data_IF_227217681645
#
_entry.id   IF_227217681645
#
_cell.length_a   1.000
_cell.length_b   1.000
_cell.length_c   1.000
_cell.angle_alpha   90.00
_cell.angle_beta   90.00
_cell.angle_gamma   90.00
#
_symmetry.space_group_name_H-M   'P 1'
#
loop_
_entity.id
_entity.type
_entity.pdbx_description
1 polymer ?
#
# COMPACT_ATOMS: atom_id res chain seq x y z
N UNK A 1 -63.92 1.27 -31.87
CA UNK A 1 -63.57 0.72 -30.60
C UNK A 1 -62.22 -0.26 -29.54
N UNK A 2 -61.54 -0.92 -31.04
CA UNK A 2 -60.55 -2.04 -30.89
C UNK A 2 -58.99 -1.10 -31.50
N UNK A 3 -59.49 0.25 -32.20
CA UNK A 3 -58.15 0.38 -32.88
C UNK A 3 -57.74 1.45 -32.14
N UNK A 4 -58.17 1.98 -30.73
CA UNK A 4 -57.48 3.20 -30.30
C UNK A 4 -56.38 2.19 -28.98
N UNK A 5 -57.21 1.27 -28.65
CA UNK A 5 -56.64 0.46 -27.54
C UNK A 5 -54.99 0.29 -27.94
N UNK A 6 -54.75 0.09 -29.80
CA UNK A 6 -53.39 -0.45 -29.69
C UNK A 6 -52.19 0.48 -30.13
N UNK A 7 -52.56 1.67 -30.24
CA UNK A 7 -52.00 2.88 -30.11
C UNK A 7 -51.64 3.32 -28.70
N UNK A 8 -51.92 3.29 -27.66
CA UNK A 8 -51.54 3.86 -26.42
C UNK A 8 -50.56 2.43 -25.83
N UNK A 9 -50.70 1.33 -26.29
CA UNK A 9 -50.04 0.28 -25.49
C UNK A 9 -48.56 0.63 -25.97
N UNK A 10 -48.30 0.99 -27.50
CA UNK A 10 -47.08 1.08 -28.69
C UNK A 10 -45.95 2.30 -27.63
N UNK A 11 -46.91 3.06 -27.06
CA UNK A 11 -46.48 4.26 -26.18
C UNK A 11 -45.44 3.85 -25.07
N UNK A 12 -46.32 3.35 -24.17
CA UNK A 12 -45.61 2.77 -22.75
C UNK A 12 -44.67 2.18 -22.72
N UNK A 13 -44.12 1.24 -23.65
CA UNK A 13 -43.25 0.02 -24.06
C UNK A 13 -41.71 1.35 -24.75
N UNK A 14 -42.15 2.45 -24.96
CA UNK A 14 -40.50 2.27 -25.64
C UNK A 14 -40.01 3.53 -24.14
N UNK A 15 -40.89 4.02 -23.38
CA UNK A 15 -40.28 4.97 -22.55
C UNK A 15 -39.91 4.00 -21.37
N UNK A 16 -40.16 2.77 -21.20
CA UNK A 16 -39.17 1.90 -19.95
C UNK A 16 -38.54 1.22 -20.46
N UNK A 17 -37.44 1.87 -22.04
CA UNK A 17 -36.03 1.15 -22.43
C UNK A 17 -35.30 1.90 -22.23
N UNK A 18 -35.36 3.23 -21.48
CA UNK A 18 -34.18 4.70 -21.68
C UNK A 18 -34.01 4.62 -19.94
N UNK A 19 -34.43 3.64 -18.84
CA UNK A 19 -34.44 3.83 -17.39
C UNK A 19 -33.52 2.80 -17.23
N UNK A 20 -32.09 3.43 -16.76
CA UNK A 20 -30.95 2.83 -15.91
C UNK A 20 -29.97 1.91 -16.57
N UNK A 21 -29.14 2.67 -16.85
CA UNK A 21 -27.60 2.45 -17.12
C UNK A 21 -27.21 2.62 -16.17
N UNK A 22 -27.21 1.81 -14.80
CA UNK A 22 -26.72 2.05 -13.67
C UNK A 22 -25.03 1.72 -14.35
N UNK A 23 -24.42 3.09 -14.42
CA UNK A 23 -22.66 2.61 -14.34
C UNK A 23 -22.20 2.27 -13.09
N UNK A 24 -22.38 0.96 -12.75
CA UNK A 24 -21.72 0.70 -12.04
C UNK A 24 -20.03 0.70 -11.52
N UNK A 25 -19.88 2.26 -11.05
CA UNK A 25 -18.28 2.64 -10.84
C UNK A 25 -17.88 0.82 -10.31
N UNK A 26 -16.99 0.39 -10.66
CA UNK A 26 -16.41 -0.84 -10.29
C UNK A 26 -15.25 -0.02 -9.28
N UNK A 27 -16.17 -0.40 -7.95
CA UNK A 27 -14.99 0.46 -6.86
C UNK A 27 -14.03 -0.47 -7.25
N UNK A 28 -12.75 -0.06 -7.02
CA UNK A 28 -11.18 -0.49 -6.97
C UNK A 28 -10.95 -1.44 -6.00
N UNK A 29 -10.66 -2.08 -6.21
CA UNK A 29 -10.75 -3.00 -4.40
C UNK A 29 -9.80 -2.68 -3.33
N UNK A 30 -10.47 -2.24 -2.00
CA UNK A 30 -10.15 -1.26 -1.49
C UNK A 30 -8.86 -2.64 -0.64
N UNK A 31 -7.97 -1.63 -0.51
CA UNK A 31 -6.60 -2.36 -0.21
C UNK A 31 -5.59 -1.50 -0.41
N UNK A 32 -4.38 -2.17 0.71
CA UNK A 32 -2.54 -1.57 0.46
C UNK A 32 -2.48 -1.89 -0.42
N UNK A 33 -1.18 -0.32 -1.21
CA UNK A 33 -0.62 -0.62 -2.59
C UNK A 33 0.21 -1.25 -1.68
N UNK A 34 1.00 -2.34 -2.69
CA UNK A 34 1.98 -3.03 -2.00
C UNK A 34 2.96 -3.84 -3.43
N UNK A 35 3.65 -4.21 -3.42
CA UNK A 35 4.58 -5.05 -4.66
C UNK A 35 4.84 -6.80 -4.28
N UNK A 36 4.82 -7.49 -5.53
CA UNK A 36 5.51 -8.57 -5.15
C UNK A 36 6.70 -8.35 -5.32
N UNK A 37 7.93 -8.70 -4.56
CA UNK A 37 8.91 -8.74 -4.87
C UNK A 37 9.92 -10.20 -5.47
N UNK A 38 9.14 -11.06 -5.24
CA UNK A 38 9.52 -12.68 -6.11
C UNK A 38 8.09 -13.00 -6.38
N UNK A 39 8.09 -14.14 -7.43
CA UNK A 39 6.72 -14.51 -7.94
C UNK A 39 5.38 -15.28 -6.82
N UNK A 40 4.48 -15.17 -6.48
CA UNK A 40 3.39 -15.43 -5.49
C UNK A 40 2.69 -15.95 -6.02
N UNK A 41 2.89 -17.62 -5.09
CA UNK A 41 2.10 -18.36 -5.95
C UNK A 41 0.29 -18.47 -4.58
N UNK A 42 -0.36 -18.53 -5.22
CA UNK A 42 -1.75 -17.93 -4.13
C UNK A 42 -2.42 -19.37 -4.03
N UNK A 43 -3.29 -19.15 -3.15
CA UNK A 43 -3.55 -20.12 -1.94
C UNK A 43 -4.93 -20.11 -1.87
N UNK A 44 -5.89 -20.63 -1.84
CA UNK A 44 -7.29 -20.79 -1.81
C UNK A 44 -8.01 -20.25 -0.58
N UNK A 45 -6.92 -20.50 0.71
CA UNK A 45 -6.68 -19.92 1.94
C UNK A 45 -5.29 -20.09 2.42
N UNK A 46 -5.02 -19.33 3.57
CA UNK A 46 -3.77 -18.52 4.68
C UNK A 46 -2.69 -19.65 5.18
N UNK A 47 -2.67 -20.60 4.25
CA UNK A 47 -1.92 -21.59 4.45
C UNK A 47 -1.65 -22.13 3.73
N UNK A 48 -0.19 -23.40 3.65
CA UNK A 48 0.53 -24.49 2.65
C UNK A 48 -0.98 -25.31 2.49
N UNK A 49 -1.55 -25.80 3.50
CA UNK A 49 -2.05 -26.90 2.89
C UNK A 49 -3.52 -26.75 1.85
N UNK A 50 -4.35 -25.80 2.00
CA UNK A 50 -4.98 -25.01 0.48
C UNK A 50 -3.82 -25.11 -0.65
N UNK A 51 -4.96 -25.51 -2.23
CA UNK A 51 -4.96 -25.58 -3.16
C UNK A 51 -4.27 -24.33 -3.49
N UNK A 52 -3.43 -24.72 -4.61
CA UNK A 52 -2.58 -23.40 -5.58
C UNK A 52 -3.76 -22.97 -6.42
N UNK A 53 -4.26 -22.19 -6.95
CA UNK A 53 -5.00 -21.31 -7.59
C UNK A 53 -4.81 -20.53 -8.82
N UNK A 54 -3.61 -19.87 -8.58
CA UNK A 54 -2.98 -19.14 -9.67
C UNK A 54 -1.50 -18.74 -9.04
N UNK A 55 -0.81 -17.74 -9.63
CA UNK A 55 0.42 -17.04 -9.71
C UNK A 55 0.12 -15.69 -9.95
N UNK A 56 0.75 -14.46 -9.09
CA UNK A 56 1.27 -13.67 -9.77
C UNK A 56 2.34 -13.44 -9.71
N UNK A 57 2.95 -12.89 -10.89
CA UNK A 57 4.10 -12.78 -11.42
C UNK A 57 5.31 -11.48 -9.95
N UNK A 58 7.02 -11.51 -10.17
CA UNK A 58 7.65 -10.56 -9.55
C UNK A 58 7.56 -9.80 -9.82
N UNK A 59 7.57 -8.14 -9.35
CA UNK A 59 7.42 -7.13 -9.48
C UNK A 59 6.44 -6.42 -10.10
N UNK A 60 5.33 -6.88 -9.64
CA UNK A 60 3.84 -6.72 -9.85
C UNK A 60 3.53 -5.50 -9.07
N UNK A 61 2.41 -4.41 -9.14
CA UNK A 61 2.13 -4.18 -8.48
C UNK A 61 0.83 -4.95 -8.04
N UNK A 62 0.29 -4.73 -6.93
CA UNK A 62 -0.39 -6.00 -5.70
C UNK A 62 -1.38 -4.90 -4.87
N UNK A 63 -2.35 -5.20 -4.71
CA UNK A 63 -3.28 -4.96 -3.34
C UNK A 63 -3.28 -5.62 -2.30
N UNK A 64 -3.18 -5.10 -1.27
CA UNK A 64 -3.07 -5.91 0.35
C UNK A 64 -4.70 -5.60 0.41
N UNK A 65 -5.27 -6.67 0.57
CA UNK A 65 -6.75 -6.55 1.27
C UNK A 65 -6.73 -6.78 2.59
N UNK A 66 -6.15 -8.29 3.19
CA UNK A 66 -5.64 -8.25 4.52
C UNK A 66 -4.64 -9.08 4.61
N UNK A 67 -4.66 -9.47 5.74
CA UNK A 67 -3.47 -10.78 6.66
C UNK A 67 -3.43 -11.10 7.24
N UNK A 68 -2.86 -12.76 7.46
CA UNK A 68 -3.55 -13.26 8.23
C UNK A 68 -2.52 -13.82 8.84
N UNK A 69 -1.63 -13.72 9.69
CA UNK A 69 -0.42 -14.24 10.27
C UNK A 69 0.50 -14.31 9.29
N UNK A 70 1.39 -15.05 8.63
CA UNK A 70 2.25 -14.88 7.34
C UNK A 70 1.58 -14.72 5.97
N UNK A 71 0.65 -14.62 5.71
CA UNK A 71 -0.55 -14.94 4.46
C UNK A 71 -0.95 -13.71 4.55
N UNK A 72 -0.88 -13.20 3.25
CA UNK A 72 -1.81 -12.11 2.67
C UNK A 72 -2.99 -12.36 1.63
N UNK A 73 -4.32 -11.98 1.78
CA UNK A 73 -4.82 -11.91 0.74
C UNK A 73 -4.58 -10.48 -0.16
N UNK A 74 -4.45 -11.15 -1.49
CA UNK A 74 -3.67 -10.06 -2.53
C UNK A 74 -4.49 -10.30 -3.79
N UNK A 75 -4.99 -8.81 -4.70
CA UNK A 75 -5.13 -8.55 -5.63
C UNK A 75 -4.49 -8.30 -6.71
N UNK A 76 -4.00 -8.90 -8.15
CA UNK A 76 -3.72 -7.63 -8.92
C UNK A 76 -4.50 -8.06 -10.25
N UNK A 77 -4.63 -7.26 -11.31
CA UNK A 77 -5.46 -7.89 -12.34
C UNK A 77 -6.83 -8.47 -12.11
N UNK A 78 -7.00 -9.37 -12.86
CA UNK A 78 -8.32 -10.36 -12.79
C UNK A 78 -7.98 -11.72 -11.51
N UNK A 79 -6.58 -11.73 -10.76
CA UNK A 79 -5.93 -12.87 -9.97
C UNK A 79 -6.41 -12.03 -8.47
N UNK A 80 -7.09 -12.89 -7.34
CA UNK A 80 -7.12 -13.47 -6.30
C UNK A 80 -6.60 -14.14 -5.38
N UNK A 81 -6.00 -14.09 -4.37
CA UNK A 81 -5.72 -15.04 -3.66
C UNK A 81 -4.80 -14.89 -2.57
N UNK A 82 -4.54 -16.20 -1.23
CA UNK A 82 -4.25 -16.12 -0.69
C UNK A 82 -2.41 -16.15 -0.95
N UNK A 83 -1.52 -15.22 -0.45
CA UNK A 83 -0.08 -15.35 -0.94
C UNK A 83 1.34 -15.27 0.35
N UNK A 84 1.86 -16.18 0.51
CA UNK A 84 3.09 -15.46 1.49
C UNK A 84 3.45 -14.20 1.65
N UNK A 85 3.38 -13.50 2.60
CA UNK A 85 3.17 -11.72 3.19
C UNK A 85 5.06 -11.64 3.02
N UNK A 86 5.94 -12.47 3.08
CA UNK A 86 7.41 -12.75 3.03
C UNK A 86 7.46 -12.21 1.22
N UNK A 87 6.74 -12.13 0.85
CA UNK A 87 7.21 -11.47 -0.92
C UNK A 87 6.08 -10.53 -1.07
N UNK A 88 5.03 -9.87 -0.50
CA UNK A 88 4.89 -8.61 -0.26
C UNK A 88 6.03 -7.49 0.02
N UNK A 89 5.57 -6.27 -0.61
CA UNK A 89 6.66 -4.98 -0.45
C UNK A 89 5.82 -3.63 -0.45
N UNK A 90 5.53 -2.72 0.66
CA UNK A 90 4.50 -2.40 1.34
C UNK A 90 5.03 -0.53 0.22
N UNK A 91 5.60 -0.65 -0.26
CA UNK A 91 6.25 0.47 -1.33
C UNK A 91 7.90 1.01 -0.61
N UNK A 92 8.34 0.01 -0.18
CA UNK A 92 9.75 -0.08 0.28
C UNK A 92 10.55 -0.42 -0.80
N UNK A 93 9.93 -0.66 -2.45
CA UNK A 93 10.96 -0.47 -3.97
C UNK A 93 9.95 0.20 -4.81
N UNK A 94 10.61 0.81 -6.02
CA UNK A 94 11.73 0.18 -6.46
C UNK A 94 13.20 1.06 -6.83
N UNK A 95 13.85 0.25 -7.49
CA UNK A 95 15.10 0.76 -7.76
C UNK A 95 16.41 0.56 -7.13
N UNK A 96 17.64 0.50 -7.79
CA UNK A 96 18.76 -0.23 -6.80
C UNK A 96 19.37 0.28 -5.65
N UNK A 97 19.22 0.46 -4.57
CA UNK A 97 19.61 1.23 -3.43
C UNK A 97 21.32 0.99 -3.55
N UNK A 98 21.93 2.52 -3.94
CA UNK A 98 23.34 2.99 -2.86
C UNK A 98 23.42 2.02 -1.36
N UNK A 99 23.97 0.64 -1.74
CA UNK A 99 23.54 -0.30 -0.24
C UNK A 99 24.61 0.16 1.00
N UNK A 100 25.35 1.49 0.39
CA UNK A 100 26.13 1.51 1.03
C UNK A 100 26.41 3.11 0.88
N UNK A 101 25.49 3.85 0.85
CA UNK A 101 24.81 5.15 1.36
C UNK A 101 25.75 5.79 2.39
N UNK A 102 26.86 6.90 2.19
CA UNK A 102 27.58 7.12 3.53
C UNK A 102 26.49 8.54 3.59
N UNK A 103 25.57 8.16 4.85
CA UNK A 103 24.68 9.46 5.32
C UNK A 103 24.14 9.08 6.11
N UNK A 104 23.21 10.44 6.70
CA UNK A 104 22.02 10.23 8.08
C UNK A 104 20.51 10.61 7.30
N UNK A 105 19.65 10.29 8.07
CA UNK A 105 18.43 10.68 8.17
C UNK A 105 17.78 11.38 9.75
N UNK A 106 16.98 12.47 10.18
CA UNK A 106 16.71 12.74 10.95
C UNK A 106 15.54 13.02 10.95
N UNK A 107 14.96 12.90 11.99
CA UNK A 107 13.23 12.37 11.83
C UNK A 107 13.01 13.40 12.78
N UNK A 108 12.16 14.87 12.75
CA UNK A 108 11.73 15.65 13.75
C UNK A 108 10.29 15.93 13.92
N UNK A 109 9.96 15.76 15.19
CA UNK A 109 8.40 15.60 15.80
C UNK A 109 7.82 17.23 15.02
N UNK A 110 8.15 18.45 14.84
CA UNK A 110 7.76 19.25 14.19
C UNK A 110 7.48 19.37 12.07
N UNK A 111 7.01 19.58 11.67
CA UNK A 111 7.17 20.23 10.15
C UNK A 111 8.21 21.03 10.25
N UNK A 112 8.58 21.37 8.78
CA UNK A 112 9.75 22.01 8.47
C UNK A 112 11.08 22.00 9.18
N UNK A 113 11.51 20.39 9.75
CA UNK A 113 12.67 20.25 10.43
C UNK A 113 12.74 21.29 11.86
N UNK A 114 11.72 21.40 12.32
CA UNK A 114 11.50 21.91 13.73
C UNK A 114 11.11 20.57 15.00
N UNK A 115 11.34 21.36 16.10
CA UNK A 115 10.94 20.81 17.27
C UNK A 115 12.44 19.52 18.05
N UNK A 116 12.38 18.45 18.24
CA UNK A 116 12.82 17.95 18.57
C UNK A 116 13.32 16.17 17.40
N UNK A 117 14.39 16.21 17.71
CA UNK A 117 14.91 15.00 16.08
C UNK A 117 15.29 14.21 16.47
N UNK A 118 15.58 12.86 16.31
CA UNK A 118 16.37 11.48 16.14
C UNK A 118 16.80 11.28 15.12
N UNK A 119 18.31 11.03 14.64
CA UNK A 119 19.05 10.57 13.83
C UNK A 119 19.30 9.58 13.55
N UNK A 120 19.28 9.22 12.64
CA UNK A 120 19.79 7.18 12.12
C UNK A 120 20.57 7.34 11.35
N UNK A 121 21.78 6.14 10.57
CA UNK A 121 22.93 6.61 10.31
C UNK A 121 21.97 5.28 8.85
N UNK A 122 22.79 5.41 7.70
CA UNK A 122 22.98 3.90 6.75
C UNK A 122 23.40 2.95 7.69
N UNK A 123 22.27 1.89 6.88
CA UNK A 123 21.89 0.80 7.41
C UNK A 123 21.55 0.27 8.84
N UNK A 124 20.91 1.33 9.33
CA UNK A 124 20.31 1.63 10.24
C UNK A 124 18.33 0.87 10.67
N UNK A 125 18.11 -0.03 10.99
CA UNK A 125 16.86 -0.99 10.71
C UNK A 125 16.12 -0.84 12.22
N UNK A 126 15.27 -0.26 12.49
CA UNK A 126 14.09 -0.21 13.33
C UNK A 126 12.79 -0.73 13.25
N UNK A 127 12.53 -2.21 13.43
CA UNK A 127 11.10 -2.86 13.15
C UNK A 127 9.77 -2.23 14.23
N UNK A 128 10.35 -1.67 15.04
CA UNK A 128 9.23 -1.03 15.97
C UNK A 128 9.41 0.00 16.53
N UNK A 129 9.68 0.94 16.85
CA UNK A 129 9.83 2.50 17.10
C UNK A 129 9.15 2.99 18.10
N UNK A 130 8.37 2.09 18.78
CA UNK A 130 7.77 1.74 19.95
C UNK A 130 8.65 1.63 21.51
N UNK A 131 9.81 0.37 20.98
CA UNK A 131 10.34 -0.04 21.94
C UNK A 131 11.95 0.63 22.04
N UNK A 132 11.94 1.89 21.47
CA UNK A 132 12.53 3.01 21.67
C UNK A 132 12.08 4.81 21.68
N UNK A 133 10.37 4.29 22.48
CA UNK A 133 9.87 5.53 22.89
C UNK A 133 9.13 6.94 21.55
N UNK A 134 9.71 6.00 20.18
CA UNK A 134 9.69 6.77 19.28
C UNK A 134 8.80 6.82 17.98
N UNK A 135 7.48 5.77 18.57
CA UNK A 135 6.22 5.91 17.53
C UNK A 135 5.86 6.94 17.34
N UNK A 136 4.38 6.90 16.35
CA UNK A 136 3.71 8.14 16.59
C UNK A 136 4.19 9.57 16.38
N UNK A 137 5.44 9.99 16.22
CA UNK A 137 5.76 11.33 16.22
C UNK A 137 6.02 11.84 15.58
N UNK A 138 6.72 11.52 14.39
CA UNK A 138 7.81 12.58 13.58
C UNK A 138 6.68 12.97 12.45
N UNK A 139 6.96 14.24 12.06
CA UNK A 139 6.04 14.81 10.85
C UNK A 139 6.88 15.48 9.90
N UNK A 140 8.69 15.51 9.92
CA UNK A 140 9.26 16.09 9.01
C UNK A 140 10.61 15.02 9.15
N UNK A 141 11.03 15.12 7.94
CA UNK A 141 12.56 14.20 7.70
C UNK A 141 13.50 14.68 6.39
N UNK A 142 14.76 14.69 7.57
CA UNK A 142 15.77 15.11 6.53
C UNK A 142 16.93 14.52 5.95
N UNK A 143 17.08 14.31 5.13
CA UNK A 143 18.83 13.64 4.68
C UNK A 143 19.67 13.93 4.39
N UNK A 144 20.28 13.66 4.96
CA UNK A 144 22.38 14.46 4.07
C UNK A 144 23.43 13.35 3.45
N UNK A 145 23.82 13.39 2.81
CA UNK A 145 24.36 12.51 2.28
C UNK A 145 23.61 11.84 1.13
N UNK A 146 24.25 10.75 0.25
CA UNK A 146 23.51 9.52 -0.55
C UNK A 146 23.32 8.97 0.35
N UNK A 147 21.84 8.97 0.80
CA UNK A 147 21.45 7.76 1.89
C UNK A 147 19.50 8.19 1.24
N UNK A 148 18.98 6.86 1.89
CA UNK A 148 17.12 6.69 1.61
C UNK A 148 16.93 6.05 2.68
N UNK A 149 15.65 6.52 2.94
CA UNK A 149 14.98 5.47 4.42
C UNK A 149 13.18 5.25 3.14
N UNK A 150 13.53 3.57 3.72
CA UNK A 150 11.73 3.08 4.23
C UNK A 150 11.14 3.85 5.31
N UNK A 151 9.71 4.59 5.47
CA UNK A 151 9.27 4.99 6.50
C UNK A 151 8.07 4.25 6.08
N UNK A 152 7.38 3.37 7.50
CA UNK A 152 6.56 2.49 7.58
C UNK A 152 5.35 3.41 8.42
N UNK A 153 4.41 2.97 7.89
CA UNK A 153 2.89 3.43 9.11
C UNK A 153 3.30 2.39 10.38
N UNK A 154 2.94 1.09 10.00
CA UNK A 154 3.05 0.31 10.90
C UNK A 154 4.27 -0.42 11.14
N UNK A 155 4.79 -1.19 12.55
CA UNK A 155 5.79 -2.16 12.56
C UNK A 155 6.07 -3.07 11.75
N UNK A 156 6.98 -3.55 11.82
CA UNK A 156 7.79 -4.40 10.92
C UNK A 156 7.74 -4.45 9.86
N UNK A 157 7.02 -3.03 9.10
CA UNK A 157 7.09 -2.80 7.68
C UNK A 157 6.14 -2.99 6.87
N UNK A 158 4.90 -3.24 7.94
CA UNK A 158 3.73 -3.43 7.43
C UNK A 158 2.28 -2.30 6.88
N UNK A 159 1.90 -2.34 6.29
CA UNK A 159 0.83 -1.20 5.54
C UNK A 159 1.29 -0.27 4.97
N UNK A 160 1.19 1.11 4.75
CA UNK A 160 1.42 2.31 4.16
C UNK A 160 3.23 2.20 4.80
N UNK A 161 4.33 1.96 3.55
CA UNK A 161 5.51 2.66 3.41
C UNK A 161 5.82 3.73 2.19
N UNK A 162 6.79 4.43 2.44
CA UNK A 162 7.18 5.12 1.11
C UNK A 162 8.83 5.19 1.40
N UNK A 163 9.20 5.12 0.35
CA UNK A 163 10.64 5.63 0.12
C UNK A 163 11.14 6.79 0.00
N UNK A 164 11.67 7.23 0.77
CA UNK A 164 11.70 8.83 0.62
C UNK A 164 13.18 8.95 0.28
N UNK A 165 13.75 9.45 -0.45
CA UNK A 165 15.10 9.73 -1.32
C UNK A 165 15.53 11.08 -1.19
N UNK A 166 14.26 11.72 -1.09
CA UNK A 166 14.57 13.54 -0.62
C UNK A 166 14.13 13.70 0.65
N UNK A 167 15.19 14.96 1.14
CA UNK A 167 14.21 15.59 2.66
C UNK A 167 12.85 15.97 2.35
N UNK A 168 11.76 15.70 3.24
CA UNK A 168 10.45 16.07 3.55
C UNK A 168 10.04 17.07 4.09
N UNK A 169 10.06 18.42 4.38
CA UNK A 169 9.28 19.39 5.18
C UNK A 169 8.31 19.09 5.85
N UNK A 170 7.43 18.14 5.43
CA UNK A 170 6.30 17.35 5.84
C UNK A 170 5.93 15.85 5.38
N UNK A 171 6.20 15.06 6.13
CA UNK A 171 5.92 13.31 5.90
C UNK A 171 4.84 13.52 5.17
N UNK A 172 4.48 12.60 3.88
CA UNK A 172 3.32 12.17 3.48
C UNK A 172 2.02 11.89 4.38
N UNK A 173 1.01 12.40 4.33
CA UNK A 173 -0.47 12.28 5.07
C UNK A 173 -0.81 11.37 6.18
N UNK A 174 -0.82 10.16 5.27
CA UNK A 174 -0.64 8.70 5.82
C UNK A 174 1.10 8.04 7.06
N UNK A 175 1.59 9.15 6.97
CA UNK A 175 2.95 8.83 7.74
C UNK A 175 3.38 9.63 8.46
N UNK A 176 2.73 11.04 8.75
CA UNK A 176 2.74 11.95 9.68
C UNK A 176 2.26 11.82 10.77
N UNK A 177 2.79 11.98 12.24
CA UNK A 177 2.70 11.39 13.54
C UNK A 177 2.23 9.70 13.57
N UNK A 178 2.66 9.16 12.18
CA UNK A 178 2.40 7.78 12.30
C UNK A 178 3.37 6.93 11.94
N UNK A 179 4.52 7.18 12.28
CA UNK A 179 5.79 6.57 12.14
C UNK A 179 5.47 5.23 12.94
N UNK A 180 6.04 3.92 12.63
CA UNK A 180 6.10 2.83 13.87
C UNK A 180 7.28 1.73 13.00
N UNK A 181 7.82 2.08 12.30
CA UNK A 181 8.90 1.63 11.66
C UNK A 181 10.08 2.09 10.42
N UNK A 182 11.43 1.89 10.80
CA UNK A 182 11.92 2.47 9.55
C UNK A 182 13.39 1.83 8.95
N UNK A 183 13.78 2.04 7.64
CA UNK A 183 14.71 1.36 7.82
C UNK A 183 15.89 1.96 6.42
N UNK A 184 17.07 2.83 7.13
CA UNK A 184 17.90 3.35 6.62
C UNK A 184 18.66 2.65 5.47
N UNK A 185 18.89 3.57 4.30
CA UNK A 185 19.91 2.25 2.97
C UNK A 185 20.81 3.04 2.84
#
# INVERSE_FOLDING_TARGET
MRLVTTLVSACLAIVMLLGAASASLAAGEAGTHAWSVKPLVLASGPDRSFAVIGHIPAETPIRVLRCQRDWCLVAANDQRGWASSLYVDYGRHPEPVITHGRGTVCFFEGTNFTGASTCFNSGTTIDDLALQNLDNRFASVQLTGAVSVATCRDRYFQSYCERIVQSKPALPTYLRGTVSSIKVY
#
